data_IF_639053806343
#
_entry.id   IF_639053806343
#
_cell.length_a   1.000
_cell.length_b   1.000
_cell.length_c   1.000
_cell.angle_alpha   90.00
_cell.angle_beta   90.00
_cell.angle_gamma   90.00
#
_symmetry.space_group_name_H-M   'P 1'
#
loop_
_entity.id
_entity.type
_entity.pdbx_description
1 polymer ?
#
# COMPACT_ATOMS: atom_id res chain seq x y z
N UNK A 1 17.93 -7.61 25.12
CA UNK A 1 17.60 -6.31 23.94
C UNK A 1 16.57 -5.72 24.64
N UNK A 2 16.81 -4.50 24.94
CA UNK A 2 15.55 -3.38 25.53
C UNK A 2 14.79 -3.03 25.42
N UNK A 3 13.38 -3.00 25.73
CA UNK A 3 11.87 -3.00 25.21
C UNK A 3 11.88 -1.91 24.00
N UNK A 4 12.39 -0.79 24.37
CA UNK A 4 12.72 0.25 23.55
C UNK A 4 13.37 -0.05 22.00
N UNK A 5 14.26 -0.55 22.25
CA UNK A 5 14.88 -1.54 20.66
C UNK A 5 14.38 -2.42 19.79
N UNK A 6 13.52 -3.46 20.67
CA UNK A 6 12.37 -3.96 20.21
C UNK A 6 11.37 -3.07 19.18
N UNK A 7 10.66 -2.52 20.28
CA UNK A 7 10.01 -1.38 20.13
C UNK A 7 10.22 -0.82 18.17
N UNK A 8 11.19 -0.20 18.30
CA UNK A 8 11.76 0.57 17.58
C UNK A 8 11.89 -0.46 16.18
N UNK A 9 12.74 -1.65 16.25
CA UNK A 9 13.19 -2.57 15.61
C UNK A 9 11.55 -3.18 14.98
N UNK A 10 10.30 -3.55 15.49
CA UNK A 10 9.26 -3.58 14.78
C UNK A 10 8.21 -2.66 14.29
N UNK A 11 9.04 -1.43 14.42
CA UNK A 11 7.67 -0.13 14.28
C UNK A 11 8.61 0.21 13.17
N UNK A 12 10.00 -0.38 12.66
CA UNK A 12 10.63 -0.49 11.29
C UNK A 12 10.72 -1.41 10.10
N UNK A 13 10.33 -3.09 10.97
CA UNK A 13 9.45 -3.79 10.00
C UNK A 13 8.04 -3.32 9.45
N UNK A 14 7.37 -2.34 10.37
CA UNK A 14 5.76 -2.32 9.72
C UNK A 14 6.19 -1.27 8.81
N UNK A 15 7.02 -0.54 8.68
CA UNK A 15 7.00 0.35 8.12
C UNK A 15 7.42 0.30 6.40
N UNK A 16 8.84 -0.83 6.71
CA UNK A 16 9.19 -1.30 5.48
C UNK A 16 7.85 -2.57 4.24
N UNK A 17 7.04 -2.65 5.65
CA UNK A 17 5.77 -3.99 4.80
C UNK A 17 5.24 -2.82 4.13
N UNK A 18 4.68 -1.90 5.07
CA UNK A 18 3.73 -0.60 4.36
C UNK A 18 4.23 -0.37 3.02
N UNK A 19 5.26 0.61 3.10
CA UNK A 19 6.31 0.81 1.73
C UNK A 19 6.31 -0.20 0.62
N UNK A 20 6.59 -1.83 1.04
CA UNK A 20 6.13 -2.50 0.16
C UNK A 20 4.79 -2.76 -0.57
N UNK A 21 3.46 -2.65 0.40
CA UNK A 21 2.31 -2.66 -0.11
C UNK A 21 1.72 -1.66 -0.93
N UNK A 22 2.43 -0.17 -0.42
CA UNK A 22 2.51 1.19 -1.42
C UNK A 22 2.83 0.68 -2.73
N UNK A 23 3.97 0.12 -2.98
CA UNK A 23 5.05 -0.26 -4.26
C UNK A 23 3.88 -1.56 -5.19
N UNK A 24 3.33 -2.20 -4.47
CA UNK A 24 2.56 -3.61 -5.21
C UNK A 24 1.17 -2.25 -5.64
N UNK A 25 0.52 -1.59 -4.65
CA UNK A 25 -0.87 -0.75 -4.98
C UNK A 25 -0.39 -0.58 -6.10
N UNK A 26 0.70 0.44 -6.27
CA UNK A 26 0.98 1.16 -7.72
C UNK A 26 1.40 0.47 -8.57
N UNK A 27 2.01 -1.07 -8.52
CA UNK A 27 2.32 -2.13 -9.47
C UNK A 27 0.74 -2.60 -9.58
N UNK A 28 -0.16 -3.00 -9.24
CA UNK A 28 -1.35 -2.83 -9.66
C UNK A 28 -2.41 -1.94 -10.76
N UNK A 29 -2.39 -0.40 -10.21
CA UNK A 29 -3.58 0.50 -10.46
C UNK A 29 -2.06 1.25 -11.59
N UNK A 30 -0.89 0.97 -12.36
CA UNK A 30 -0.88 0.78 -13.25
C UNK A 30 -0.96 -0.20 -14.62
N UNK A 31 -1.43 -1.17 -13.91
CA UNK A 31 -2.29 -2.51 -15.65
C UNK A 31 -3.26 -1.89 -14.87
N UNK A 32 -4.20 -1.33 -14.41
CA UNK A 32 -5.41 -1.37 -14.17
C UNK A 32 -5.66 0.15 -14.98
N UNK A 33 -4.47 0.97 -15.01
CA UNK A 33 -4.67 2.29 -15.74
C UNK A 33 -3.99 1.76 -17.30
N UNK A 34 -3.81 0.83 -17.64
CA UNK A 34 -3.23 -0.29 -18.92
C UNK A 34 -2.72 1.14 -19.75
N UNK A 35 -1.96 1.61 -20.22
CA UNK A 35 -1.50 2.56 -21.51
C UNK A 35 -1.95 4.11 -21.50
N UNK A 36 -2.70 4.46 -19.92
CA UNK A 36 -2.82 5.68 -19.95
C UNK A 36 -2.03 6.70 -19.77
N UNK A 37 -1.04 6.20 -19.00
CA UNK A 37 0.15 6.88 -19.13
C UNK A 37 0.55 7.25 -20.48
N UNK A 38 0.19 7.16 -21.61
CA UNK A 38 0.40 7.69 -22.90
C UNK A 38 0.06 8.94 -23.31
N UNK A 39 -1.32 9.57 -22.49
CA UNK A 39 -2.61 10.31 -22.49
C UNK A 39 -3.31 10.15 -23.71
N UNK A 40 -3.45 9.10 -24.07
CA UNK A 40 -4.11 8.71 -25.06
C UNK A 40 -5.79 8.25 -24.37
N UNK A 41 -7.16 8.91 -24.12
CA UNK A 41 -8.20 8.84 -23.48
C UNK A 41 -8.33 7.29 -24.13
N UNK A 42 -8.51 6.59 -22.91
CA UNK A 42 -9.21 4.41 -23.24
C UNK A 42 -10.45 5.18 -22.90
N UNK A 43 -11.43 4.61 -24.01
CA UNK A 43 -12.50 3.83 -24.04
C UNK A 43 -12.86 3.01 -22.27
N UNK A 44 -13.63 3.69 -21.68
CA UNK A 44 -14.13 3.08 -20.61
C UNK A 44 -14.38 1.48 -21.16
N UNK A 45 -14.07 0.31 -20.99
CA UNK A 45 -14.72 -0.86 -21.46
C UNK A 45 -16.35 -0.48 -20.58
N UNK A 46 -16.78 -1.79 -21.81
CA UNK A 46 -18.30 -1.98 -21.48
C UNK A 46 -18.43 -2.47 -19.89
N UNK A 47 -19.53 -1.61 -19.39
CA UNK A 47 -20.11 -2.24 -17.92
C UNK A 47 -20.51 -3.90 -17.94
N UNK A 48 -19.89 -4.67 -16.47
CA UNK A 48 -19.93 -6.00 -16.76
C UNK A 48 -19.23 -6.94 -17.99
N UNK A 49 -18.63 -6.19 -18.62
CA UNK A 49 -17.92 -6.93 -19.98
C UNK A 49 -16.49 -7.45 -18.75
N UNK A 50 -16.16 -9.26 -19.31
CA UNK A 50 -15.27 -10.03 -18.72
C UNK A 50 -13.74 -8.89 -18.27
N UNK A 51 -14.04 -7.80 -19.25
CA UNK A 51 -12.37 -6.50 -19.16
C UNK A 51 -12.88 -5.82 -18.00
N UNK A 52 -14.13 -5.32 -17.95
CA UNK A 52 -14.21 -4.56 -16.82
C UNK A 52 -14.29 -5.42 -15.54
N UNK A 53 -14.70 -6.31 -15.53
CA UNK A 53 -14.79 -7.27 -13.92
C UNK A 53 -13.29 -7.39 -13.53
N UNK A 54 -12.41 -7.43 -14.67
CA UNK A 54 -11.19 -7.71 -14.26
C UNK A 54 -10.58 -6.71 -14.00
N UNK A 55 -10.65 -5.33 -14.39
CA UNK A 55 -10.13 -4.21 -14.11
C UNK A 55 -10.67 -3.58 -12.46
N UNK A 56 -12.09 -3.85 -12.41
CA UNK A 56 -12.67 -3.27 -11.14
C UNK A 56 -11.77 -4.50 -10.07
N UNK A 57 -11.43 -5.75 -10.28
CA UNK A 57 -10.93 -6.73 -9.30
C UNK A 57 -9.66 -6.16 -8.86
N UNK A 58 -9.02 -5.68 -9.97
CA UNK A 58 -7.58 -5.34 -9.24
C UNK A 58 -7.43 -3.95 -9.17
N UNK A 59 -8.57 -2.86 -9.36
CA UNK A 59 -8.82 -1.82 -8.66
C UNK A 59 -9.40 -2.60 -7.30
N UNK A 60 -9.82 -2.75 -6.85
CA UNK A 60 -10.28 -3.30 -5.26
C UNK A 60 -8.95 -3.99 -4.77
N UNK A 61 -8.10 -5.01 -5.38
CA UNK A 61 -7.13 -5.00 -4.61
C UNK A 61 -6.21 -4.03 -4.13
N UNK A 62 -5.86 -3.12 -5.18
CA UNK A 62 -5.20 -2.04 -5.28
C UNK A 62 -5.34 -1.26 -4.07
N UNK A 63 -6.56 -0.85 -4.08
CA UNK A 63 -7.08 0.31 -3.00
C UNK A 63 -7.21 -0.53 -1.68
N UNK A 64 -7.37 -2.24 -1.76
CA UNK A 64 -6.95 -2.56 -0.19
C UNK A 64 -5.86 -2.60 0.04
N UNK A 65 -4.57 -2.63 -0.68
CA UNK A 65 -3.52 -3.14 -0.17
C UNK A 65 -2.84 -1.91 0.17
N UNK A 66 -3.68 -0.56 -1.02
CA UNK A 66 -3.22 0.61 -0.51
C UNK A 66 -3.15 0.99 1.01
N UNK A 67 -5.15 0.78 1.61
CA UNK A 67 -5.41 1.68 2.42
C UNK A 67 -4.60 0.37 3.49
N UNK A 68 -4.46 -0.92 4.02
CA UNK A 68 -3.44 -1.45 4.45
C UNK A 68 -2.44 -1.23 4.83
N UNK A 69 -1.51 -0.59 3.65
CA UNK A 69 -0.33 -0.04 3.67
C UNK A 69 0.08 1.18 4.65
N UNK A 70 -1.10 2.24 4.46
CA UNK A 70 -1.22 3.03 5.50
C UNK A 70 -1.60 2.88 6.62
N UNK A 71 -2.07 2.07 7.21
CA UNK A 71 -2.67 1.17 8.10
C UNK A 71 -1.49 0.77 8.85
N UNK A 72 -0.56 0.07 8.24
CA UNK A 72 0.46 -0.67 8.87
C UNK A 72 1.74 0.40 9.11
N UNK A 73 1.91 1.21 7.96
CA UNK A 73 2.78 2.38 8.40
C UNK A 73 2.80 3.33 9.79
N UNK A 74 1.08 3.56 9.40
CA UNK A 74 0.78 4.03 10.76
C UNK A 74 0.82 3.72 12.21
N UNK A 75 0.84 2.28 12.25
CA UNK A 75 0.94 1.89 13.07
C UNK A 75 2.40 1.98 13.55
N UNK A 76 3.80 1.13 12.51
CA UNK A 76 4.57 1.37 12.72
C UNK A 76 5.76 2.63 12.51
N UNK A 77 5.01 4.07 12.95
CA UNK A 77 5.41 5.19 13.00
C UNK A 77 5.00 5.44 14.71
N UNK A 78 4.12 4.60 15.40
CA UNK A 78 3.36 5.18 16.39
C UNK A 78 4.43 3.69 17.38
N UNK A 79 5.19 2.92 17.24
CA UNK A 79 5.35 2.03 18.06
C UNK A 79 7.41 2.54 17.71
N UNK A 80 7.50 3.44 16.52
CA UNK A 80 9.00 3.71 16.82
C UNK A 80 8.90 5.09 17.55
N UNK A 81 7.85 5.89 17.77
CA UNK A 81 7.81 7.13 17.96
C UNK A 81 7.70 6.64 20.02
N UNK A 82 6.78 5.30 19.79
CA UNK A 82 7.10 4.95 21.73
C UNK A 82 8.11 3.98 22.21
N UNK A 83 9.05 3.83 21.62
CA UNK A 83 9.81 3.19 21.16
C UNK A 83 11.31 4.29 21.77
N UNK A 84 11.12 5.22 21.05
CA UNK A 84 12.21 6.50 21.52
C UNK A 84 11.65 7.03 22.50
N UNK A 85 10.89 7.51 23.04
CA UNK A 85 10.09 8.08 24.03
C UNK A 85 10.83 7.33 25.46
N UNK A 86 10.26 5.91 25.18
CA UNK A 86 10.93 4.84 26.14
C UNK A 86 12.27 5.03 26.49
N UNK A 87 13.03 5.29 25.63
CA UNK A 87 14.81 4.97 25.66
C UNK A 87 15.55 6.10 26.14
N UNK A 88 14.76 7.42 26.37
CA UNK A 88 14.93 8.38 27.44
C UNK A 88 14.83 8.02 28.36
#
# INVERSE_FOLDING_TARGET
MNKSKRLILTGSILLFIGLLLAFFSNYYNLQVMGKTSLGVGIFAPPENSAEWNRKETLRKISDISFYFGIFITAVGIALQTAGSLTSK
#
